data_IF_346791639645
#
_entry.id   IF_346791639645
#
_cell.length_a   1.000
_cell.length_b   1.000
_cell.length_c   1.000
_cell.angle_alpha   90.00
_cell.angle_beta   90.00
_cell.angle_gamma   90.00
#
_symmetry.space_group_name_H-M   'P 1'
#
loop_
_entity.id
_entity.type
_entity.pdbx_description
1 polymer ?
#
# COMPACT_ATOMS: atom_id res chain seq x y z
N UNK A 1 3.51 -18.98 0.32
CA UNK A 1 3.71 -18.46 -0.44
C UNK A 1 2.32 -17.41 -0.65
N UNK A 2 0.89 -18.07 -0.85
CA UNK A 2 -0.45 -17.18 -0.65
C UNK A 2 -0.01 -16.67 1.10
N UNK A 3 0.35 -17.32 1.45
CA UNK A 3 0.51 -16.50 2.99
C UNK A 3 1.80 -15.29 2.95
N UNK A 4 2.22 -15.63 1.81
CA UNK A 4 3.47 -14.35 1.42
C UNK A 4 2.86 -13.22 0.96
N UNK A 5 2.14 -13.44 0.01
CA UNK A 5 1.13 -12.31 -0.84
C UNK A 5 0.20 -11.43 0.06
N UNK A 6 -0.38 -12.15 0.88
CA UNK A 6 -1.12 -11.98 1.78
C UNK A 6 -0.73 -10.95 3.49
N UNK A 7 0.74 -11.73 3.58
CA UNK A 7 1.22 -11.10 4.68
C UNK A 7 1.63 -9.32 4.03
N UNK A 8 2.14 -9.57 3.03
CA UNK A 8 2.30 -8.25 2.23
C UNK A 8 1.27 -7.35 2.04
N UNK A 9 0.09 -7.86 1.62
CA UNK A 9 -1.24 -7.56 1.08
C UNK A 9 -1.40 -6.40 2.74
N UNK A 10 -1.30 -7.60 3.78
CA UNK A 10 -1.58 -6.76 5.05
C UNK A 10 -0.98 -5.87 5.63
N UNK A 11 0.21 -5.96 5.45
CA UNK A 11 1.49 -5.04 5.99
C UNK A 11 1.31 -3.65 4.97
N UNK A 12 0.86 -3.51 3.86
CA UNK A 12 0.81 -2.60 2.80
C UNK A 12 -0.71 -1.91 3.82
N UNK A 13 -1.11 -2.38 3.99
CA UNK A 13 -2.67 -1.93 4.61
C UNK A 13 -2.61 -1.62 6.09
N UNK A 14 -1.92 -2.25 7.14
CA UNK A 14 -1.56 -1.86 8.26
C UNK A 14 -0.40 -0.32 8.00
N UNK A 15 0.40 -0.44 7.20
CA UNK A 15 1.38 0.68 7.06
C UNK A 15 -0.05 1.81 6.62
N UNK A 16 -0.40 1.91 5.82
CA UNK A 16 -0.92 2.76 5.80
C UNK A 16 -2.27 3.25 6.52
N UNK A 17 -3.06 2.10 7.60
CA UNK A 17 -3.68 2.61 8.75
C UNK A 17 -2.84 3.42 9.75
N UNK A 18 -1.72 3.08 10.07
CA UNK A 18 -0.44 3.64 11.07
C UNK A 18 0.07 5.06 10.25
N UNK A 19 -0.04 5.32 9.06
CA UNK A 19 0.12 6.62 8.54
C UNK A 19 -0.56 7.22 8.63
N UNK A 20 -2.02 7.11 8.41
CA UNK A 20 -3.05 7.98 9.15
C UNK A 20 -3.52 8.40 10.57
N UNK A 21 -3.59 7.50 10.95
CA UNK A 21 -3.69 7.49 12.88
C UNK A 21 -2.52 8.68 13.17
N UNK A 22 -1.30 8.74 12.76
CA UNK A 22 -0.19 9.32 13.00
C UNK A 22 -0.25 10.60 12.46
N UNK A 23 -0.66 10.95 11.30
CA UNK A 23 -0.77 12.26 11.06
C UNK A 23 -1.09 13.32 11.47
N UNK A 24 -0.32 14.33 11.26
CA UNK A 24 -0.64 15.67 11.97
C UNK A 24 -0.26 16.86 10.79
N UNK A 25 -0.63 18.04 11.17
CA UNK A 25 0.22 18.97 10.22
C UNK A 25 1.77 19.14 9.35
N UNK A 26 2.41 18.27 10.19
CA UNK A 26 3.86 18.40 9.57
C UNK A 26 3.80 17.19 8.85
N UNK A 27 3.14 16.29 8.84
CA UNK A 27 3.34 14.97 7.28
C UNK A 27 2.07 14.92 7.05
N UNK A 28 1.55 16.16 6.84
CA UNK A 28 -0.14 16.08 5.74
C UNK A 28 0.57 15.79 4.25
N UNK A 29 1.41 16.71 4.32
CA UNK A 29 1.92 16.73 2.77
C UNK A 29 2.23 14.72 2.15
N UNK A 30 2.52 14.17 3.36
CA UNK A 30 3.38 13.29 2.46
C UNK A 30 2.18 12.20 2.72
N UNK A 31 0.94 12.43 3.34
CA UNK A 31 -0.15 11.25 3.43
C UNK A 31 -0.87 10.61 1.68
N UNK A 32 -0.70 11.87 1.03
CA UNK A 32 -0.89 11.54 -0.49
C UNK A 32 -0.05 10.87 -1.25
N UNK A 33 1.23 10.82 -1.11
CA UNK A 33 2.58 10.35 -1.51
C UNK A 33 2.56 8.56 -1.04
N UNK A 34 2.32 8.47 0.16
CA UNK A 34 1.90 7.16 1.28
C UNK A 34 0.93 6.39 0.79
N UNK A 35 -0.42 7.37 0.53
CA UNK A 35 -1.49 6.29 -0.08
C UNK A 35 -1.24 5.86 -1.78
N UNK A 36 -0.69 6.86 -2.70
CA UNK A 36 -0.58 6.16 -3.73
C UNK A 36 0.38 4.96 -3.84
N UNK A 37 1.53 5.44 -3.09
CA UNK A 37 3.00 4.28 -2.88
C UNK A 37 1.92 2.90 -2.37
N UNK A 38 1.04 2.68 -1.12
CA UNK A 38 0.77 1.72 -0.75
C UNK A 38 -0.32 1.12 -1.70
N UNK A 39 -1.66 1.92 -1.92
CA UNK A 39 -2.73 1.39 -2.62
C UNK A 39 -1.98 0.96 -4.11
N UNK A 40 -1.02 1.48 -4.82
CA UNK A 40 -0.20 0.69 -6.11
C UNK A 40 0.59 -0.54 -5.76
N UNK A 41 1.14 -0.60 -4.54
CA UNK A 41 1.45 -1.79 -4.30
C UNK A 41 0.37 -3.13 -4.14
N UNK A 42 -1.01 -2.96 -3.72
CA UNK A 42 -1.92 -3.65 -2.63
C UNK A 42 -2.14 -4.01 -4.83
N UNK A 43 -2.77 -3.29 -5.48
CA UNK A 43 -3.47 -3.48 -6.91
C UNK A 43 -2.62 -4.08 -7.82
N UNK A 44 -1.29 -4.48 -7.52
CA UNK A 44 -0.10 -5.38 -8.39
C UNK A 44 -0.57 -6.82 -7.98
N UNK A 45 -1.17 -7.30 -7.01
CA UNK A 45 -0.67 -8.60 -6.11
C UNK A 45 -2.30 -8.72 -6.46
N UNK A 46 -3.96 -8.10 -6.87
CA UNK A 46 -5.08 -8.74 -6.83
C UNK A 46 -5.63 -8.28 -7.94
N UNK A 47 -6.78 -9.52 -8.34
CA UNK A 47 -7.23 -9.39 -9.80
C UNK A 47 -7.95 -8.01 -9.54
N UNK A 48 -8.09 -7.40 -10.60
CA UNK A 48 -8.70 -6.13 -10.66
C UNK A 48 -10.20 -6.14 -10.76
N UNK A 49 -11.03 -5.75 -9.88
CA UNK A 49 -12.76 -5.71 -9.85
C UNK A 49 -13.47 -4.24 -10.17
N UNK A 50 -14.31 -4.04 -10.11
CA UNK A 50 -15.00 -2.48 -9.78
C UNK A 50 -15.45 -2.24 -8.95
N UNK A 51 -15.39 -3.48 -7.48
CA UNK A 51 -15.82 -3.32 -6.49
C UNK A 51 -14.35 -2.87 -5.84
N UNK A 52 -13.30 -3.31 -6.29
CA UNK A 52 -11.65 -3.47 -5.89
C UNK A 52 -11.54 -1.80 -6.54
N UNK A 53 -11.73 -1.68 -7.23
CA UNK A 53 -11.59 -0.20 -7.88
C UNK A 53 -12.51 0.94 -7.10
N UNK A 54 -13.67 0.38 -7.00
CA UNK A 54 -14.12 1.82 -6.06
C UNK A 54 -13.56 2.05 -4.52
N UNK A 55 -13.14 0.73 -4.13
CA UNK A 55 -13.34 1.05 -2.40
C UNK A 55 -11.48 1.70 -2.42
N UNK A 56 -10.61 1.02 -3.37
CA UNK A 56 -9.25 1.68 -3.36
C UNK A 56 -9.10 3.37 -3.67
N UNK A 57 -10.29 3.91 -4.71
CA UNK A 57 -10.75 5.07 -5.01
C UNK A 57 -11.23 5.60 -3.92
N UNK A 58 -12.16 5.08 -3.15
CA UNK A 58 -12.47 5.66 -1.73
C UNK A 58 -11.83 6.12 -0.84
N UNK A 59 -10.72 4.75 -0.49
CA UNK A 59 -9.73 4.90 0.16
C UNK A 59 -8.55 6.37 0.01
N UNK A 60 -8.55 6.00 -1.19
CA UNK A 60 -8.06 7.30 -1.64
C UNK A 60 -8.18 8.67 -1.17
N UNK A 61 -9.55 9.02 -1.91
CA UNK A 61 -10.22 10.06 -1.68
C UNK A 61 -10.40 10.54 -0.43
N UNK A 62 -10.58 9.55 0.66
CA UNK A 62 -11.06 10.03 2.00
C UNK A 62 -9.17 10.56 2.96
N UNK A 63 -8.69 9.75 2.55
CA UNK A 63 -6.99 10.47 2.72
C UNK A 63 -6.86 11.58 2.12
N UNK A 64 -7.01 11.81 1.15
CA UNK A 64 -6.84 12.83 0.31
C UNK A 64 -7.64 14.00 0.97
N UNK A 65 -9.09 14.09 1.71
CA UNK A 65 -9.56 15.24 1.81
C UNK A 65 -8.78 15.29 3.93
N UNK A 66 -8.48 14.28 4.55
CA UNK A 66 -7.91 14.15 6.00
C UNK A 66 -7.13 14.89 5.51
N UNK A 67 -5.61 14.61 4.48
CA UNK A 67 -4.93 15.58 4.53
C UNK A 67 -4.98 17.21 4.26
N UNK A 68 -5.85 17.29 3.27
CA UNK A 68 -6.95 18.91 3.16
C UNK A 68 -6.83 19.68 4.17
N UNK A 69 -7.67 18.62 5.14
CA UNK A 69 -8.13 19.22 6.17
C UNK A 69 -6.64 19.45 7.25
N UNK A 70 -5.79 18.93 7.16
CA UNK A 70 -4.73 18.68 8.32
C UNK A 70 -4.11 20.01 7.47
N UNK A 71 -3.22 20.34 6.24
CA UNK A 71 -3.22 21.73 5.85
C UNK A 71 -3.67 22.77 6.06
N UNK A 72 -5.22 22.70 5.28
CA UNK A 72 -6.11 23.67 5.94
C UNK A 72 -5.97 24.30 7.55
N UNK A 73 -5.53 23.69 8.45
CA UNK A 73 -5.79 23.44 9.43
C UNK A 73 -7.39 23.95 10.51
N UNK A 74 -7.97 22.90 9.54
CA UNK A 74 -9.57 22.94 9.44
C UNK A 74 -9.53 22.76 11.41
N UNK A 75 -11.34 22.76 11.69
CA UNK A 75 -11.19 22.85 13.07
C UNK A 75 -10.87 21.16 13.48
N UNK A 76 -10.45 21.28 15.05
CA UNK A 76 -9.89 19.81 15.27
C UNK A 76 -11.53 18.65 14.80
N UNK A 77 -12.62 19.15 15.42
CA UNK A 77 -13.36 18.40 14.91
C UNK A 77 -13.60 17.78 13.79
N UNK A 78 -13.39 18.40 12.68
CA UNK A 78 -13.41 18.20 11.12
C UNK A 78 -12.18 17.61 10.63
N UNK A 79 -10.96 17.89 11.53
CA UNK A 79 -10.20 17.03 11.44
C UNK A 79 -10.26 15.64 11.99
N UNK A 80 -10.42 15.67 13.04
CA UNK A 80 -11.12 14.18 13.68
C UNK A 80 -11.72 13.38 12.92
N UNK A 81 -13.00 13.94 12.68
CA UNK A 81 -14.09 13.26 11.33
C UNK A 81 -13.50 12.52 10.01
N UNK A 82 -12.49 13.49 9.76
CA UNK A 82 -11.72 13.05 8.49
C UNK A 82 -10.97 12.05 8.90
N UNK A 83 -10.46 12.42 9.92
CA UNK A 83 -9.39 11.16 9.96
C UNK A 83 -10.13 9.48 10.51
N UNK A 84 -11.42 9.82 10.91
CA UNK A 84 -12.27 8.44 11.57
C UNK A 84 -12.83 8.26 9.75
N UNK A 85 -13.20 8.74 8.81
CA UNK A 85 -13.49 8.48 7.27
C UNK A 85 -12.65 7.66 7.10
N UNK A 86 -11.62 8.45 6.84
CA UNK A 86 -10.49 7.64 6.27
C UNK A 86 -9.76 6.48 6.52
N UNK A 87 -9.73 6.26 7.75
CA UNK A 87 -9.40 4.99 8.39
C UNK A 87 -10.81 3.95 8.47
N UNK A 88 -11.84 4.08 8.57
CA UNK A 88 -13.08 3.19 8.13
C UNK A 88 -13.07 3.00 6.43
N UNK A 89 -12.51 3.91 5.47
CA UNK A 89 -11.92 3.69 4.54
C UNK A 89 -11.26 3.20 3.84
N UNK A 90 -10.06 2.56 4.57
CA UNK A 90 -8.71 1.88 4.54
C UNK A 90 -9.15 0.21 5.12
N UNK A 91 -10.55 0.34 6.27
CA UNK A 91 -11.08 -1.07 7.14
C UNK A 91 -11.73 -1.39 6.14
N UNK A 92 -12.33 -0.94 4.81
CA UNK A 92 -13.30 -1.51 4.34
C UNK A 92 -12.68 -1.93 2.90
N UNK A 93 -12.00 -1.33 2.49
CA UNK A 93 -10.63 -1.57 1.91
C UNK A 93 -9.71 -2.77 1.59
N UNK A 94 -9.78 -2.94 3.05
CA UNK A 94 -8.95 -4.60 3.81
C UNK A 94 -9.81 -5.57 3.42
N UNK A 95 -11.07 -4.70 3.64
CA UNK A 95 -12.12 -6.35 3.90
C UNK A 95 -12.40 -6.93 2.39
N UNK A 96 -12.32 -5.84 1.05
CA UNK A 96 -12.40 -5.98 -0.16
C UNK A 96 -11.17 -6.94 -0.55
N UNK A 97 -10.20 -6.54 0.03
CA UNK A 97 -8.86 -7.03 -0.68
C UNK A 97 -8.75 -8.50 -0.09
N UNK A 98 -9.32 -8.75 0.99
CA UNK A 98 -9.73 -10.47 1.73
C UNK A 98 -10.60 -10.93 1.08
N UNK A 99 -11.23 -10.37 0.05
CA UNK A 99 -12.36 -10.91 -0.75
C UNK A 99 -11.81 -11.50 -2.15
N UNK A 100 -10.76 -10.79 -2.24
CA UNK A 100 -10.63 -10.41 -3.87
C UNK A 100 -9.35 -11.75 -4.41
N UNK A 101 -9.70 -12.37 -5.62
CA UNK A 101 -8.89 -13.34 -5.60
C UNK A 101 -7.87 -12.83 -6.06
N UNK A 102 -6.31 -13.48 -6.07
CA UNK A 102 -5.43 -13.10 -6.33
C UNK A 102 -5.10 -12.55 -7.60
N UNK A 103 -3.88 -11.85 -8.41
CA UNK A 103 -3.58 -11.72 -9.70
C UNK A 103 -3.15 -12.81 -10.40
N UNK A 104 -3.13 -12.82 -11.70
CA UNK A 104 -2.04 -13.55 -12.12
C UNK A 104 -0.74 -13.36 -12.14
N UNK A 105 -0.70 -11.82 -11.91
CA UNK A 105 0.98 -11.34 -11.54
C UNK A 105 1.51 -11.78 -10.29
N UNK A 106 0.82 -12.50 -9.15
CA UNK A 106 1.59 -12.92 -8.53
C UNK A 106 1.87 -14.15 -8.32
N UNK A 107 1.38 -15.26 -9.44
CA UNK A 107 1.77 -16.16 -9.98
C UNK A 107 3.56 -15.97 -10.88
N UNK A 108 3.84 -14.53 -11.12
CA UNK A 108 5.28 -14.82 -11.54
C UNK A 108 6.27 -14.69 -10.53
N UNK A 109 5.56 -13.83 -9.26
CA UNK A 109 6.56 -13.69 -8.16
C UNK A 109 7.55 -15.08 -7.65
N UNK A 110 6.58 -15.93 -7.95
CA UNK A 110 6.93 -17.65 -7.95
C UNK A 110 7.80 -18.03 -8.97
N UNK A 111 8.10 -17.22 -9.95
CA UNK A 111 8.54 -18.06 -11.28
C UNK A 111 10.26 -17.21 -11.27
N UNK A 112 10.74 -16.45 -10.42
CA UNK A 112 11.87 -16.49 -10.65
C UNK A 112 13.27 -17.49 -10.59
N UNK A 113 13.90 -17.46 -11.96
CA UNK A 113 14.62 -18.65 -10.95
C UNK A 113 15.83 -17.90 -10.40
N UNK A 114 16.42 -18.47 -9.44
CA UNK A 114 17.91 -17.70 -8.93
C UNK A 114 18.51 -18.10 -9.96
N UNK A 115 18.97 -16.62 -10.78
CA UNK A 115 20.09 -16.68 -11.42
C UNK A 115 20.90 -15.31 -10.77
N UNK A 116 21.48 -15.63 -10.30
CA UNK A 116 22.95 -14.72 -10.26
C UNK A 116 24.15 -15.72 -9.77
N UNK A 117 25.32 -16.48 -9.95
CA UNK A 117 26.42 -15.57 -10.80
C UNK A 117 27.61 -15.45 -9.87
N UNK A 118 28.22 -16.83 -9.45
CA UNK A 118 29.62 -16.05 -8.95
C UNK A 118 30.61 -16.23 -10.25
N UNK A 119 31.05 -15.24 -10.37
CA UNK A 119 31.90 -15.22 -11.87
C UNK A 119 33.17 -14.20 -10.51
N UNK A 120 34.26 -15.08 -10.83
CA UNK A 120 35.86 -14.33 -10.72
C UNK A 120 36.37 -14.04 -9.64
N UNK A 121 37.90 -14.26 -9.33
CA UNK A 121 38.76 -15.00 -10.14
C UNK A 121 40.06 -15.01 -9.18
N UNK A 122 41.26 -16.18 -9.61
CA UNK A 122 41.96 -15.65 -9.04
C UNK A 122 43.41 -16.91 -10.01
N UNK A 123 43.98 -16.60 -11.69
CA UNK A 123 45.52 -16.44 -11.82
C UNK A 123 45.45 -17.56 -12.37
N UNK A 124 46.10 -17.70 -13.83
CA UNK A 124 47.10 -18.53 -14.31
C UNK A 124 47.72 -17.70 -14.76
N UNK A 125 49.38 -17.33 -14.96
CA UNK A 125 50.60 -16.96 -15.38
C UNK A 125 51.59 -16.68 -14.12
N UNK A 126 52.74 -17.40 -14.12
CA UNK A 126 53.57 -18.87 -15.36
C UNK A 126 54.42 -18.42 -14.73
N UNK A 127 55.33 -19.91 -14.88
CA UNK A 127 57.00 -20.08 -14.71
C UNK A 127 57.17 -21.46 -15.26
#
# INVERSE_FOLDING_TARGET
MADEVQNYLTSEIETLRSAVFRAGALNAKTLGPCAETHLDNVLRFVALSEVLEAATYEAFSCIGLFARALYAQAAIGEIEQARRDALAAIDALAVVLDASPPSEAAHVFSASPATHQEQNASVSLGG
#
